data_IF_585103979594
#
_entry.id   IF_585103979594
#
_cell.length_a   1.000
_cell.length_b   1.000
_cell.length_c   1.000
_cell.angle_alpha   90.00
_cell.angle_beta   90.00
_cell.angle_gamma   90.00
#
_symmetry.space_group_name_H-M   'P 1'
#
loop_
_entity.id
_entity.type
_entity.pdbx_description
1 polymer ?
#
# COMPACT_ATOMS: atom_id res chain seq x y z
N UNK A 1 -10.73 -60.81 -23.51
CA UNK A 1 -9.71 -61.06 -22.03
C UNK A 1 -9.55 -59.82 -21.09
N UNK A 2 -10.81 -59.11 -20.30
CA UNK A 2 -10.69 -60.39 -19.29
C UNK A 2 -9.74 -60.08 -17.83
N UNK A 3 -9.48 -58.64 -17.34
CA UNK A 3 -9.95 -59.37 -15.58
C UNK A 3 -9.30 -57.84 -15.05
N UNK A 4 -10.34 -57.83 -13.65
CA UNK A 4 -10.65 -56.99 -12.70
C UNK A 4 -9.34 -57.30 -11.56
N UNK A 5 -9.20 -56.06 -10.76
CA UNK A 5 -9.31 -56.11 -9.41
C UNK A 5 -8.51 -54.81 -8.34
N UNK A 6 -9.45 -54.18 -7.50
CA UNK A 6 -9.41 -53.96 -6.29
C UNK A 6 -8.20 -53.86 -5.95
N UNK A 7 -8.00 -52.31 -5.09
CA UNK A 7 -8.70 -51.98 -3.96
C UNK A 7 -7.76 -52.30 -2.62
N UNK A 8 -7.31 -51.37 -1.88
CA UNK A 8 -6.64 -51.04 -0.75
C UNK A 8 -6.50 -49.47 0.12
N UNK A 9 -7.54 -49.56 0.38
CA UNK A 9 -7.74 -48.26 1.81
C UNK A 9 -6.51 -48.95 3.01
N UNK A 10 -6.15 -46.97 3.20
CA UNK A 10 -5.21 -47.33 4.51
C UNK A 10 -5.32 -46.49 5.17
N UNK A 11 -6.16 -46.04 6.14
CA UNK A 11 -6.07 -45.32 7.36
C UNK A 11 -4.58 -45.05 7.99
N UNK A 12 -4.18 -43.74 8.47
CA UNK A 12 -3.72 -43.30 9.53
C UNK A 12 -4.71 -42.55 10.45
N UNK A 13 -4.36 -43.10 11.79
CA UNK A 13 -4.91 -42.67 13.32
C UNK A 13 -4.18 -41.41 13.79
N UNK A 14 -5.12 -40.50 14.10
CA UNK A 14 -4.44 -39.46 15.20
C UNK A 14 -3.93 -40.42 16.53
N UNK A 15 -2.78 -40.49 16.92
CA UNK A 15 -2.63 -40.73 18.38
C UNK A 15 -1.67 -39.46 19.16
N UNK A 16 -3.02 -39.05 20.21
CA UNK A 16 -2.58 -38.20 21.38
C UNK A 16 -2.17 -38.59 22.05
N UNK A 17 -1.09 -38.36 22.56
CA UNK A 17 -0.48 -37.77 23.95
C UNK A 17 -0.41 -37.28 25.08
N UNK A 18 -0.88 -36.76 25.98
CA UNK A 18 -1.05 -35.78 26.84
C UNK A 18 0.27 -36.04 27.77
N UNK A 19 0.79 -35.51 28.56
CA UNK A 19 2.39 -35.66 29.38
C UNK A 19 2.52 -34.44 30.13
N UNK A 20 1.16 -33.94 30.97
CA UNK A 20 1.92 -32.89 32.21
C UNK A 20 2.60 -33.25 33.80
N UNK A 21 3.77 -33.22 34.03
CA UNK A 21 4.36 -33.11 34.95
C UNK A 21 4.71 -32.08 35.80
N UNK A 22 4.59 -32.17 37.12
CA UNK A 22 5.17 -30.69 37.85
C UNK A 22 6.08 -31.88 38.15
N UNK A 23 7.09 -31.14 39.17
CA UNK A 23 7.33 -31.16 40.45
C UNK A 23 7.02 -29.71 41.70
N UNK A 24 6.37 -30.31 42.60
CA UNK A 24 6.46 -29.27 44.01
C UNK A 24 7.73 -29.94 44.96
N UNK A 25 7.14 -28.69 45.49
CA UNK A 25 8.22 -28.43 46.99
C UNK A 25 9.82 -27.93 47.50
N UNK A 26 9.97 -26.67 48.03
CA UNK A 26 9.48 -26.88 49.52
C UNK A 26 8.97 -25.24 50.45
N UNK A 27 8.28 -25.65 51.24
CA UNK A 27 7.99 -24.53 51.94
C UNK A 27 9.08 -24.01 52.94
N UNK A 28 9.39 -22.66 53.14
CA UNK A 28 9.62 -21.77 54.26
C UNK A 28 8.84 -20.86 54.91
N UNK A 29 8.22 -20.70 56.22
CA UNK A 29 7.79 -20.05 56.60
C UNK A 29 8.27 -19.06 57.39
N UNK A 30 8.29 -18.49 58.74
CA UNK A 30 8.02 -16.44 58.63
C UNK A 30 8.23 -16.09 59.66
N UNK A 31 9.01 -14.93 59.57
CA UNK A 31 9.21 -14.16 60.52
C UNK A 31 8.58 -12.58 61.05
N UNK A 32 8.04 -11.65 61.76
CA UNK A 32 6.89 -10.78 62.02
C UNK A 32 7.49 -9.49 61.88
N UNK A 33 6.65 -8.63 61.98
CA UNK A 33 6.03 -7.07 62.87
C UNK A 33 6.87 -6.19 62.59
N UNK A 34 6.19 -4.82 62.14
CA UNK A 34 5.22 -4.22 62.94
C UNK A 34 5.11 -3.09 61.78
N UNK A 35 3.25 -3.13 61.97
CA UNK A 35 2.86 -1.60 62.37
C UNK A 35 2.38 -1.10 63.35
N UNK A 36 2.48 0.75 63.55
CA UNK A 36 1.02 1.18 63.77
C UNK A 36 0.28 2.15 63.11
N UNK A 37 -0.83 2.53 63.40
CA UNK A 37 -1.57 2.95 62.73
C UNK A 37 -1.44 4.89 63.37
N UNK A 38 -2.73 5.50 62.95
CA UNK A 38 -3.19 6.48 62.54
C UNK A 38 -3.25 8.12 63.06
N UNK A 39 -3.04 9.23 62.23
CA UNK A 39 -3.42 10.48 62.75
C UNK A 39 -3.26 11.71 61.81
N UNK A 40 -4.12 12.26 60.96
CA UNK A 40 -5.29 13.47 61.58
C UNK A 40 -4.61 14.65 61.03
N UNK A 41 -4.98 15.23 59.94
CA UNK A 41 -5.47 16.53 59.60
C UNK A 41 -4.63 18.05 61.33
N UNK A 42 -3.74 18.52 60.77
CA UNK A 42 -4.33 19.52 60.66
C UNK A 42 -2.89 20.71 60.47
N UNK A 43 -3.07 21.13 59.02
CA UNK A 43 -2.01 22.58 58.68
C UNK A 43 -0.90 22.50 59.38
N UNK A 44 0.25 22.93 58.05
CA UNK A 44 1.45 23.89 58.15
C UNK A 44 0.92 24.28 56.85
N UNK A 45 0.53 25.77 56.21
CA UNK A 45 0.52 26.80 55.51
C UNK A 45 1.95 26.61 55.65
N UNK A 46 2.55 26.89 53.78
CA UNK A 46 3.18 28.04 52.97
C UNK A 46 3.89 27.76 52.21
N UNK A 47 2.95 28.09 50.69
CA UNK A 47 3.64 28.91 49.59
C UNK A 47 5.09 27.81 49.13
N UNK A 48 4.92 27.06 47.68
CA UNK A 48 4.73 26.76 46.42
C UNK A 48 4.39 26.92 45.38
N UNK A 49 3.98 28.41 45.02
CA UNK A 49 3.08 28.17 43.60
C UNK A 49 4.03 28.49 42.46
N UNK A 50 5.02 26.97 42.75
CA UNK A 50 5.56 26.66 41.24
C UNK A 50 5.03 26.32 40.07
N UNK A 51 5.13 27.75 39.01
CA UNK A 51 4.37 27.59 37.85
C UNK A 51 5.09 26.08 37.10
N UNK A 52 4.25 25.43 37.41
CA UNK A 52 4.57 23.80 36.25
C UNK A 52 4.30 25.13 34.64
N UNK A 53 5.69 25.21 34.35
CA UNK A 53 5.89 25.34 32.76
C UNK A 53 6.25 23.88 32.24
N UNK A 54 4.81 23.40 31.65
CA UNK A 54 5.55 22.53 30.86
C UNK A 54 6.49 22.77 29.94
N UNK A 55 7.79 22.39 29.85
CA UNK A 55 8.55 22.57 28.59
C UNK A 55 7.94 21.68 27.35
N UNK A 56 7.05 22.22 27.27
CA UNK A 56 6.75 21.96 25.46
C UNK A 56 8.02 21.94 24.80
N UNK A 57 8.78 20.72 24.82
CA UNK A 57 10.11 20.73 24.10
C UNK A 57 9.49 20.83 22.74
N UNK A 58 9.72 21.61 21.73
CA UNK A 58 8.80 21.44 20.49
C UNK A 58 9.40 20.01 19.74
N UNK A 59 8.46 19.24 19.61
CA UNK A 59 8.75 17.84 18.92
C UNK A 59 9.57 18.54 17.79
N UNK A 60 10.74 17.81 17.20
CA UNK A 60 11.23 18.37 16.43
C UNK A 60 10.29 18.36 15.13
N UNK A 61 10.39 19.42 14.27
CA UNK A 61 9.41 19.47 12.94
C UNK A 61 10.76 18.54 12.67
N UNK A 62 10.73 17.36 12.09
CA UNK A 62 11.47 17.02 10.98
C UNK A 62 11.21 17.87 9.83
N UNK A 63 12.51 18.60 9.98
CA UNK A 63 12.21 19.49 8.68
C UNK A 63 11.51 18.95 7.24
N UNK A 64 10.36 19.27 6.82
CA UNK A 64 9.59 18.58 5.85
C UNK A 64 10.56 19.56 4.60
N UNK A 65 11.64 18.35 4.47
CA UNK A 65 12.63 18.92 3.53
C UNK A 65 11.32 19.33 1.92
N UNK A 66 12.10 20.83 1.38
CA UNK A 66 10.90 21.34 0.30
C UNK A 66 11.28 19.93 -1.08
N UNK A 67 10.18 19.19 -0.62
CA UNK A 67 10.48 18.12 -1.84
C UNK A 67 9.32 18.62 -2.90
N UNK A 68 9.56 17.90 -3.61
CA UNK A 68 8.61 18.45 -5.46
C UNK A 68 7.97 17.11 -5.42
N UNK A 69 8.42 16.05 -4.79
CA UNK A 69 7.29 15.24 -4.90
C UNK A 69 7.52 14.41 -3.54
N UNK A 70 6.42 13.37 -2.97
CA UNK A 70 6.46 12.39 -1.99
C UNK A 70 5.50 11.07 -2.69
N UNK A 71 6.03 9.65 -2.58
CA UNK A 71 5.21 8.80 -2.73
C UNK A 71 4.20 8.58 -1.91
N UNK A 72 2.88 8.35 -2.29
CA UNK A 72 1.93 8.75 -1.31
C UNK A 72 1.21 6.93 -1.66
N UNK A 73 1.73 5.61 -0.77
CA UNK A 73 0.44 4.40 -0.21
C UNK A 73 -0.58 4.85 -0.11
N UNK A 74 -2.06 4.72 -0.24
CA UNK A 74 -3.19 4.10 0.40
C UNK A 74 -3.27 2.91 0.64
N UNK A 75 -3.38 2.98 2.65
CA UNK A 75 -4.27 2.29 2.83
C UNK A 75 -6.02 1.94 2.85
N UNK A 76 -6.52 0.92 2.60
CA UNK A 76 -7.94 0.69 2.83
C UNK A 76 -8.45 -0.26 3.66
N UNK A 77 -9.56 -0.26 4.52
CA UNK A 77 -10.26 -1.10 4.97
C UNK A 77 -10.45 -2.52 4.80
N UNK A 78 -10.64 -2.36 3.28
CA UNK A 78 -10.95 -3.75 2.58
C UNK A 78 -9.58 -4.57 1.99
N UNK A 79 -9.76 -5.92 2.12
CA UNK A 79 -8.70 -6.96 1.25
C UNK A 79 -6.99 -6.56 1.85
N UNK A 80 -6.38 -5.99 1.02
CA UNK A 80 -4.62 -5.77 1.28
C UNK A 80 -4.22 -4.97 0.47
N UNK A 81 -3.34 -3.89 0.92
CA UNK A 81 -2.74 -2.83 0.68
C UNK A 81 -1.43 -2.20 0.59
N UNK A 82 -0.79 -3.98 1.22
CA UNK A 82 0.42 -4.10 1.51
C UNK A 82 1.60 -4.96 0.78
N UNK A 83 0.99 -4.80 -0.29
CA UNK A 83 1.69 -5.15 -1.33
C UNK A 83 3.05 -4.72 -2.11
N UNK A 84 4.00 -5.49 -2.64
CA UNK A 84 4.81 -4.95 -3.33
C UNK A 84 6.23 -3.40 -2.69
N UNK A 85 6.25 -4.35 -1.20
CA UNK A 85 6.85 -3.53 -0.24
C UNK A 85 8.38 -2.58 -0.88
N UNK A 86 9.01 -3.37 -1.56
CA UNK A 86 10.56 -2.54 -2.39
C UNK A 86 9.79 -1.67 -3.32
N UNK A 87 9.00 -1.90 -3.81
CA UNK A 87 8.58 -1.12 -5.28
C UNK A 87 8.42 0.27 -4.94
N UNK A 88 8.06 1.01 -3.98
CA UNK A 88 8.11 2.50 -3.89
C UNK A 88 9.29 2.77 -3.70
N UNK A 89 10.37 2.30 -3.10
CA UNK A 89 12.25 2.88 -2.81
C UNK A 89 12.49 2.37 -4.47
N UNK A 90 12.60 1.38 -5.30
CA UNK A 90 12.82 1.25 -6.52
C UNK A 90 12.57 2.43 -7.79
N UNK A 91 11.15 3.00 -7.32
CA UNK A 91 10.93 3.78 -8.08
C UNK A 91 11.24 5.08 -7.70
N UNK A 92 11.40 5.60 -6.37
CA UNK A 92 12.09 6.35 -5.86
C UNK A 92 13.26 6.91 -6.27
N UNK A 93 13.79 5.69 -6.05
CA UNK A 93 15.41 5.51 -6.77
C UNK A 93 15.64 5.91 -8.35
N UNK A 94 14.24 5.56 -8.99
CA UNK A 94 14.64 5.61 -10.66
C UNK A 94 14.16 7.24 -10.78
N UNK A 95 13.01 7.69 -9.96
CA UNK A 95 12.75 9.43 -10.07
C UNK A 95 14.23 10.05 -9.69
N UNK A 96 15.06 9.87 -8.46
CA UNK A 96 16.19 10.69 -8.10
C UNK A 96 17.55 10.36 -9.29
N UNK A 97 17.74 9.08 -10.01
CA UNK A 97 18.36 9.02 -10.81
C UNK A 97 18.33 9.57 -12.22
N UNK A 98 16.97 9.55 -12.51
CA UNK A 98 16.44 10.08 -13.90
C UNK A 98 16.13 11.55 -14.33
N UNK A 99 15.93 12.16 -12.90
CA UNK A 99 15.10 13.53 -13.11
C UNK A 99 15.52 14.72 -12.20
N UNK A 100 15.35 15.35 -11.92
CA UNK A 100 15.99 16.62 -11.01
C UNK A 100 14.91 17.03 -9.86
N UNK A 101 13.98 16.29 -9.95
CA UNK A 101 12.81 16.31 -9.05
C UNK A 101 13.41 16.22 -7.53
N UNK A 102 13.16 17.07 -6.44
CA UNK A 102 13.44 17.00 -5.25
C UNK A 102 12.52 15.84 -4.69
N UNK A 103 12.90 14.78 -4.74
CA UNK A 103 11.78 13.62 -4.21
C UNK A 103 12.38 12.96 -2.37
N UNK A 104 11.05 13.25 -1.54
CA UNK A 104 11.63 12.47 -0.66
C UNK A 104 11.52 11.19 -0.55
N UNK A 105 13.06 10.59 -0.13
CA UNK A 105 13.43 9.20 -0.08
C UNK A 105 12.31 8.16 0.67
N UNK A 106 11.39 8.71 1.37
CA UNK A 106 10.69 8.09 1.94
C UNK A 106 9.14 7.37 1.62
N UNK A 107 8.90 6.79 1.27
CA UNK A 107 6.93 6.40 0.96
C UNK A 107 6.58 7.05 2.31
N UNK A 108 5.26 7.38 1.86
CA UNK A 108 3.79 8.04 2.97
C UNK A 108 2.62 7.06 2.87
N UNK A 109 2.69 6.19 3.98
CA UNK A 109 1.47 5.52 3.74
C UNK A 109 0.80 6.58 4.33
N UNK A 110 -0.59 6.48 3.89
CA UNK A 110 -1.74 6.93 4.83
C UNK A 110 -3.23 6.39 4.33
N UNK A 111 -4.18 6.40 5.25
CA UNK A 111 -5.45 5.99 5.45
C UNK A 111 -6.32 6.67 4.27
N UNK A 112 -6.52 6.16 3.24
CA UNK A 112 -7.36 6.75 2.64
C UNK A 112 -9.42 7.35 2.92
N UNK A 113 -9.10 6.97 4.45
CA UNK A 113 -10.37 7.64 4.99
C UNK A 113 -9.79 8.87 5.78
N UNK A 114 -8.44 9.24 5.61
CA UNK A 114 -7.71 10.06 6.12
C UNK A 114 -7.97 11.38 5.42
N UNK A 115 -8.55 12.68 5.48
CA UNK A 115 -8.08 13.98 5.21
C UNK A 115 -7.05 14.06 4.30
N UNK A 116 -5.80 13.93 5.44
CA UNK A 116 -4.41 14.44 4.80
C UNK A 116 -4.18 13.87 3.19
N UNK A 117 -4.48 12.79 2.59
CA UNK A 117 -4.50 12.24 1.62
C UNK A 117 -4.85 13.32 0.32
N UNK A 118 -5.99 14.26 0.29
CA UNK A 118 -5.94 15.25 -0.50
C UNK A 118 -4.84 16.07 -0.88
N UNK A 119 -3.94 16.13 0.06
CA UNK A 119 -2.74 17.16 -0.16
C UNK A 119 -1.65 16.73 -0.74
N UNK A 120 -1.68 14.80 -1.27
CA UNK A 120 -0.66 14.55 -2.16
C UNK A 120 -0.62 14.80 -3.12
N UNK A 121 0.56 14.64 -3.90
CA UNK A 121 0.61 15.43 -5.42
C UNK A 121 0.75 13.69 -6.15
N UNK A 122 -0.10 12.68 -5.59
CA UNK A 122 0.34 11.75 -6.47
C UNK A 122 -0.15 10.51 -5.31
N UNK A 123 -0.85 9.55 -5.48
CA UNK A 123 -1.81 7.89 -4.75
C UNK A 123 -1.34 6.96 -5.72
N UNK A 124 -0.93 6.10 -4.51
CA UNK A 124 -0.77 4.82 -5.06
C UNK A 124 -2.28 4.35 -4.22
N UNK A 125 -2.80 2.68 -5.46
CA UNK A 125 -3.26 1.75 -4.56
C UNK A 125 -3.27 0.45 -5.18
N UNK A 126 -3.03 -0.79 -4.59
CA UNK A 126 -2.89 -1.66 -4.61
C UNK A 126 -3.38 -2.73 -4.15
N UNK A 127 -3.23 -4.61 -4.42
CA UNK A 127 -3.72 -5.58 -3.93
C UNK A 127 -4.00 -6.17 -4.46
N UNK A 128 -4.34 -7.26 -4.11
CA UNK A 128 -4.92 -8.80 -4.53
C UNK A 128 -6.16 -9.52 -4.12
N UNK A 129 -6.82 -8.25 -3.45
CA UNK A 129 -8.51 -9.23 -2.55
C UNK A 129 -9.08 -8.12 -3.13
N UNK A 130 -10.34 -7.80 -2.31
CA UNK A 130 -11.59 -7.08 -2.57
C UNK A 130 -10.93 -5.40 -2.33
N UNK A 131 -11.33 -4.60 -2.87
CA UNK A 131 -11.64 -3.34 -2.66
C UNK A 131 -12.93 -2.96 -2.75
N UNK A 132 -13.57 -2.58 -1.26
CA UNK A 132 -14.67 -2.10 -1.08
C UNK A 132 -14.60 -1.10 -0.07
N UNK A 133 -14.69 0.51 -0.44
CA UNK A 133 -14.68 1.52 -0.09
C UNK A 133 -15.56 1.94 1.26
N UNK A 134 -15.68 2.42 2.17
CA UNK A 134 -16.10 2.67 2.69
C UNK A 134 -16.38 4.17 2.66
N UNK A 135 -17.54 4.62 3.24
CA UNK A 135 -18.65 6.06 3.30
C UNK A 135 -17.21 7.03 3.51
N UNK A 136 -15.76 6.98 3.82
CA UNK A 136 -15.25 8.07 4.17
C UNK A 136 -13.84 7.87 2.88
N UNK A 137 -13.81 6.35 2.83
CA UNK A 137 -12.91 6.62 1.56
C UNK A 137 -13.29 7.35 0.19
N UNK A 138 -14.29 6.27 -0.07
CA UNK A 138 -15.28 6.71 -1.59
C UNK A 138 -15.26 8.19 -1.53
N UNK A 139 -15.70 8.92 0.05
CA UNK A 139 -15.99 10.65 -0.44
C UNK A 139 -13.94 10.84 -0.39
N UNK A 140 -13.43 10.27 -0.02
CA UNK A 140 -11.76 11.24 -0.18
C UNK A 140 -11.27 10.72 -1.81
N UNK A 141 -11.38 9.74 -1.71
CA UNK A 141 -10.93 9.58 -2.96
C UNK A 141 -11.68 9.75 -4.22
N UNK A 142 -13.15 10.24 -4.39
CA UNK A 142 -13.68 10.78 -5.08
C UNK A 142 -12.98 12.31 -5.51
N UNK A 143 -13.19 12.95 -4.04
CA UNK A 143 -12.57 14.26 -3.76
C UNK A 143 -11.34 14.51 -4.29
N UNK A 144 -10.32 13.36 -4.54
CA UNK A 144 -9.09 14.01 -4.71
C UNK A 144 -9.33 13.88 -6.43
N UNK A 145 -9.31 13.09 -6.66
CA UNK A 145 -9.63 13.09 -8.10
C UNK A 145 -9.98 14.23 -9.46
N UNK A 146 -11.70 14.36 -8.14
CA UNK A 146 -12.27 15.52 -8.79
C UNK A 146 -11.72 17.20 -8.65
N UNK A 147 -10.85 17.06 -7.62
CA UNK A 147 -10.13 18.52 -7.85
C UNK A 147 -8.39 18.70 -8.13
N UNK A 148 -8.47 17.45 -8.53
CA UNK A 148 -6.45 18.02 -8.93
C UNK A 148 -5.56 16.41 -8.61
N UNK A 149 -6.24 15.51 -8.08
CA UNK A 149 -5.06 14.54 -7.78
C UNK A 149 -5.43 12.81 -8.62
N UNK A 150 -4.08 12.30 -8.97
CA UNK A 150 -3.38 11.83 -9.70
C UNK A 150 -3.59 10.39 -8.75
N UNK A 151 -4.48 9.29 -8.98
CA UNK A 151 -4.24 8.20 -8.24
C UNK A 151 -3.61 7.05 -9.51
N UNK A 152 -2.35 6.41 -9.14
CA UNK A 152 -2.34 5.65 -9.71
C UNK A 152 -2.70 3.79 -9.28
N UNK A 153 -3.28 2.85 -10.09
CA UNK A 153 -4.24 1.92 -9.18
C UNK A 153 -3.05 0.64 -9.83
N UNK A 154 -3.06 -0.39 -9.54
CA UNK A 154 -2.15 -1.53 -10.31
C UNK A 154 -2.80 -2.80 -9.36
N UNK A 155 -3.22 -3.80 -10.59
CA UNK A 155 -4.12 -4.61 -9.56
C UNK A 155 -2.28 -5.69 -9.93
N UNK A 156 -2.08 -6.32 -8.90
CA UNK A 156 -1.15 -7.18 -8.38
C UNK A 156 -1.59 -8.54 -9.01
N UNK A 157 -2.67 -9.13 -9.12
CA UNK A 157 -3.23 -10.11 -9.74
C UNK A 157 -3.19 -10.76 -11.17
N UNK A 158 -3.46 -9.33 -11.85
CA UNK A 158 -2.87 -8.91 -13.48
C UNK A 158 -4.69 -10.09 -13.86
N UNK A 159 -5.09 -10.36 -13.22
CA UNK A 159 -6.70 -11.04 -13.46
C UNK A 159 -7.43 -10.29 -13.60
N UNK A 160 -8.14 -10.06 -15.21
CA UNK A 160 -9.23 -9.11 -15.23
C UNK A 160 -10.76 -9.25 -14.72
N UNK A 161 -10.73 -11.13 -14.75
CA UNK A 161 -12.19 -11.58 -13.63
C UNK A 161 -11.75 -11.73 -12.29
N UNK A 162 -10.37 -11.27 -11.75
CA UNK A 162 -10.26 -11.34 -10.42
C UNK A 162 -10.88 -10.48 -9.77
N UNK A 163 -10.66 -10.70 -8.05
CA UNK A 163 -11.32 -9.96 -7.01
C UNK A 163 -11.20 -8.72 -6.97
N UNK A 164 -10.01 -8.38 -6.97
CA UNK A 164 -9.38 -6.97 -7.39
C UNK A 164 -10.02 -5.70 -8.36
N UNK A 165 -10.12 -6.88 -9.63
CA UNK A 165 -10.05 -5.68 -10.96
C UNK A 165 -11.44 -5.76 -10.94
N UNK A 166 -12.40 -6.98 -11.00
CA UNK A 166 -13.88 -6.63 -10.44
C UNK A 166 -14.66 -5.80 -9.10
N UNK A 167 -14.20 -5.59 -8.34
CA UNK A 167 -14.69 -5.34 -7.38
C UNK A 167 -14.11 -3.39 -7.55
N UNK A 168 -12.53 -3.03 -7.72
CA UNK A 168 -12.45 -1.77 -8.40
C UNK A 168 -13.41 -1.42 -8.98
N UNK A 169 -13.49 -1.73 -10.45
CA UNK A 169 -14.33 -1.37 -11.72
C UNK A 169 -15.48 -1.24 -10.87
N UNK A 170 -16.27 -1.98 -10.50
CA UNK A 170 -17.85 -1.97 -9.38
C UNK A 170 -17.65 -0.63 -8.64
N UNK A 171 -16.19 0.07 -8.09
CA UNK A 171 -16.29 1.20 -7.09
C UNK A 171 -16.20 2.25 -7.85
N UNK A 172 -15.27 2.22 -9.44
CA UNK A 172 -15.16 3.18 -10.65
C UNK A 172 -16.40 3.68 -10.97
N UNK A 173 -17.34 2.39 -11.36
CA UNK A 173 -18.77 2.82 -11.64
C UNK A 173 -19.85 3.36 -10.65
N UNK A 174 -19.70 3.37 -9.90
CA UNK A 174 -20.32 3.59 -8.36
C UNK A 174 -19.97 5.17 -8.44
N UNK A 175 -18.48 6.06 -8.42
CA UNK A 175 -18.22 7.08 -8.14
C UNK A 175 -18.48 7.86 -8.98
N UNK A 176 -17.44 7.65 -10.37
CA UNK A 176 -17.54 8.16 -11.88
C UNK A 176 -18.31 8.01 -13.03
N UNK A 177 -19.64 6.67 -12.73
CA UNK A 177 -20.35 6.14 -13.73
C UNK A 177 -20.26 5.17 -14.86
N UNK A 178 -20.71 4.65 -14.84
CA UNK A 178 -20.42 3.13 -15.88
C UNK A 178 -19.56 3.03 -17.32
N UNK A 179 -19.17 4.62 -17.75
CA UNK A 179 -18.10 4.86 -18.80
C UNK A 179 -17.19 5.73 -18.14
N UNK A 180 -16.54 5.98 -17.12
CA UNK A 180 -15.92 6.65 -16.72
C UNK A 180 -14.42 6.35 -16.97
N UNK A 181 -14.10 4.68 -16.68
CA UNK A 181 -13.17 3.88 -17.01
C UNK A 181 -12.73 3.45 -18.15
N UNK A 182 -12.40 4.03 -19.21
CA UNK A 182 -11.72 3.84 -20.26
C UNK A 182 -10.48 3.34 -20.54
N UNK A 183 -10.18 3.08 -21.50
CA UNK A 183 -8.89 2.26 -21.99
C UNK A 183 -7.88 3.31 -22.82
N UNK A 184 -6.79 3.88 -22.23
CA UNK A 184 -6.18 4.23 -22.93
C UNK A 184 -5.91 4.51 -24.34
N UNK A 185 -6.08 5.38 -25.56
CA UNK A 185 -5.05 5.49 -26.75
C UNK A 185 -3.64 5.68 -26.41
N UNK A 186 -3.20 4.27 -27.58
CA UNK A 186 -1.60 4.95 -27.44
C UNK A 186 -0.96 6.39 -27.37
N UNK A 187 -1.56 7.13 -28.43
CA UNK A 187 -1.20 8.27 -28.42
C UNK A 187 -0.75 9.44 -27.15
N UNK A 188 -1.55 8.42 -26.10
CA UNK A 188 -1.79 9.30 -24.89
C UNK A 188 -0.64 10.21 -24.35
N UNK A 189 -0.48 11.15 -23.55
CA UNK A 189 0.80 12.12 -23.22
C UNK A 189 1.42 11.17 -22.23
N UNK A 190 0.44 10.52 -21.21
CA UNK A 190 1.36 9.44 -20.12
C UNK A 190 2.41 8.65 -20.90
N UNK A 191 2.55 8.06 -22.06
CA UNK A 191 3.39 7.25 -22.95
C UNK A 191 4.75 7.95 -23.39
N UNK A 192 4.83 9.07 -23.28
CA UNK A 192 5.62 10.01 -24.05
C UNK A 192 5.78 11.22 -22.84
N UNK A 193 5.64 11.13 -21.84
CA UNK A 193 6.36 12.25 -20.14
C UNK A 193 7.41 12.41 -20.11
N UNK A 194 8.14 11.35 -20.07
CA UNK A 194 9.54 11.21 -19.96
C UNK A 194 10.04 10.65 -20.85
N UNK A 195 10.22 8.95 -20.85
CA UNK A 195 11.01 8.22 -21.65
C UNK A 195 9.57 8.00 -22.79
N UNK A 196 9.79 7.45 -23.88
CA UNK A 196 9.03 7.32 -25.06
C UNK A 196 8.69 5.91 -24.93
N UNK A 197 7.36 5.14 -25.07
CA UNK A 197 6.75 3.96 -25.62
C UNK A 197 5.92 4.55 -26.04
N UNK A 198 6.30 4.33 -27.65
CA UNK A 198 5.39 4.26 -29.15
C UNK A 198 4.36 3.25 -29.06
N UNK A 199 4.69 2.14 -28.08
CA UNK A 199 3.90 0.81 -28.77
C UNK A 199 2.53 0.56 -27.37
N UNK A 200 2.96 1.74 -26.71
CA UNK A 200 1.61 1.72 -25.56
C UNK A 200 2.47 1.21 -23.99
N UNK A 201 1.49 0.63 -22.70
CA UNK A 201 2.36 0.39 -21.80
C UNK A 201 3.09 -0.95 -22.03
N UNK A 202 4.35 -1.00 -21.14
CA UNK A 202 5.25 -2.07 -21.59
C UNK A 202 4.88 -3.27 -20.49
N UNK A 203 4.92 -4.75 -21.62
CA UNK A 203 4.50 -5.70 -20.60
C UNK A 203 5.47 -6.13 -19.52
N UNK A 204 4.85 -6.89 -18.56
CA UNK A 204 6.27 -7.25 -17.35
C UNK A 204 5.91 -8.84 -17.58
N UNK A 205 7.12 -9.33 -16.88
CA UNK A 205 7.25 -10.43 -16.63
C UNK A 205 6.24 -11.44 -15.80
N UNK A 206 5.23 -10.65 -15.00
CA UNK A 206 4.29 -11.46 -14.01
C UNK A 206 3.02 -11.70 -15.07
N UNK A 207 2.89 -10.55 -15.90
CA UNK A 207 1.83 -11.16 -17.27
C UNK A 207 1.89 -12.33 -17.69
N UNK A 208 3.81 -12.54 -18.11
CA UNK A 208 3.29 -14.08 -18.70
C UNK A 208 4.15 -14.83 -17.94
N UNK A 209 4.18 -14.93 -16.45
CA UNK A 209 4.42 -16.16 -15.73
C UNK A 209 4.33 -16.09 -14.74
N UNK A 210 3.25 -15.01 -13.52
CA UNK A 210 2.68 -15.19 -13.03
C UNK A 210 1.05 -15.64 -12.70
N UNK A 211 0.28 -14.91 -11.48
CA UNK A 211 -1.02 -15.39 -11.54
C UNK A 211 -2.11 -15.11 -11.44
N UNK A 212 -2.14 -14.19 -12.92
CA UNK A 212 -3.43 -13.67 -13.05
C UNK A 212 -3.62 -15.29 -14.53
N UNK A 213 -4.70 -14.35 -15.43
CA UNK A 213 -5.39 -14.95 -16.31
C UNK A 213 -4.63 -15.36 -17.82
N UNK A 214 -3.30 -15.45 -17.37
CA UNK A 214 -2.27 -15.97 -18.58
C UNK A 214 -2.71 -15.03 -20.27
N UNK A 215 -2.80 -13.80 -19.17
CA UNK A 215 -2.71 -13.14 -20.98
C UNK A 215 -1.93 -11.55 -20.55
N UNK A 216 -1.32 -10.93 -21.85
CA UNK A 216 -0.84 -9.74 -21.68
C UNK A 216 -1.67 -8.93 -22.40
N UNK A 217 -1.52 -7.71 -21.37
CA UNK A 217 -2.68 -6.60 -21.50
C UNK A 217 -2.09 -5.69 -22.41
N UNK A 218 -2.40 -5.28 -23.24
CA UNK A 218 -1.91 -4.31 -24.49
C UNK A 218 -2.42 -3.11 -23.98
N UNK A 219 -2.99 -3.05 -22.49
CA UNK A 219 -3.95 -1.70 -22.90
C UNK A 219 -3.41 -1.45 -21.08
N UNK A 220 -4.26 -0.28 -20.78
CA UNK A 220 -4.17 0.49 -19.61
C UNK A 220 -5.49 1.23 -18.99
N UNK A 221 -6.35 1.25 -18.23
CA UNK A 221 -7.60 2.21 -18.04
C UNK A 221 -7.62 3.21 -17.43
N UNK A 222 -8.20 4.51 -17.99
CA UNK A 222 -8.17 5.23 -16.81
C UNK A 222 -9.29 6.17 -16.67
N UNK A 223 -9.60 7.41 -16.38
CA UNK A 223 -10.73 8.20 -15.48
C UNK A 223 -10.11 9.40 -16.03
N UNK A 224 -10.79 10.12 -16.86
CA UNK A 224 -10.23 11.49 -17.08
C UNK A 224 -11.62 12.20 -16.61
N UNK A 225 -11.21 13.59 -16.01
CA UNK A 225 -11.72 14.69 -15.32
C UNK A 225 -10.97 16.03 -16.37
N UNK A 226 -12.08 16.91 -16.91
CA UNK A 226 -12.10 17.91 -17.70
C UNK A 226 -11.09 18.08 -18.26
N UNK A 227 -10.90 16.60 -19.25
CA UNK A 227 -9.46 16.39 -20.04
C UNK A 227 -8.19 15.94 -19.10
N UNK A 228 -8.25 15.61 -18.21
CA UNK A 228 -6.98 15.38 -17.43
C UNK A 228 -7.32 13.92 -16.93
N UNK A 229 -6.34 13.43 -17.14
CA UNK A 229 -6.18 11.45 -16.69
C UNK A 229 -5.91 12.04 -14.96
N UNK A 230 -7.19 11.52 -14.02
CA UNK A 230 -7.02 11.32 -12.80
C UNK A 230 -6.93 10.23 -11.89
N UNK A 231 -7.18 9.18 -12.48
CA UNK A 231 -6.91 7.92 -12.30
C UNK A 231 -6.37 7.10 -13.49
N UNK A 232 -5.27 6.36 -13.32
CA UNK A 232 -4.66 5.30 -13.58
C UNK A 232 -4.75 3.86 -13.30
N UNK A 233 -5.16 2.80 -14.26
CA UNK A 233 -5.36 1.60 -13.58
C UNK A 233 -4.80 0.56 -14.56
N UNK A 234 -4.33 -0.22 -14.08
CA UNK A 234 -3.45 -1.50 -14.59
C UNK A 234 -4.02 -2.58 -14.14
N UNK A 235 -3.65 -4.06 -15.24
CA UNK A 235 -3.78 -4.89 -15.16
C UNK A 235 -2.69 -5.55 -15.48
N UNK A 236 -1.72 -4.71 -14.96
CA UNK A 236 -0.48 -5.53 -16.02
C UNK A 236 0.33 -5.74 -14.59
N UNK A 237 0.40 -5.97 -13.41
CA UNK A 237 0.97 -5.85 -11.99
C UNK A 237 2.68 -5.27 -12.27
N UNK A 238 2.84 -4.01 -12.22
CA UNK A 238 3.92 -3.35 -12.35
C UNK A 238 4.34 -3.55 -11.00
N UNK A 239 3.62 -3.62 -9.83
CA UNK A 239 4.10 -3.59 -8.02
C UNK A 239 4.58 -4.39 -8.26
N UNK A 240 4.39 -5.69 -8.60
CA UNK A 240 5.32 -7.27 -8.14
C UNK A 240 6.32 -7.13 -9.48
N UNK A 241 6.53 -6.63 -10.57
CA UNK A 241 7.52 -6.21 -11.19
C UNK A 241 8.52 -5.34 -10.84
N UNK A 242 8.03 -4.59 -10.36
CA UNK A 242 9.17 -3.24 -9.89
C UNK A 242 9.57 -3.72 -8.26
N UNK A 243 8.81 -4.69 -7.39
CA UNK A 243 8.87 -5.63 -6.30
C UNK A 243 10.90 -6.32 -6.02
N UNK A 244 11.73 -5.83 -6.26
CA UNK A 244 12.72 -6.59 -5.94
C UNK A 244 13.80 -6.00 -5.37
N UNK A 245 14.70 -7.27 -4.81
CA UNK A 245 15.98 -6.38 -4.12
C UNK A 245 16.97 -5.40 -4.99
N UNK A 246 16.86 -4.25 -4.29
CA UNK A 246 17.68 -2.74 -5.39
C UNK A 246 19.56 -3.47 -5.46
N UNK A 247 20.01 -4.70 -5.28
CA UNK A 247 20.81 -5.06 -5.83
C UNK A 247 20.79 -5.72 -6.63
N UNK A 248 19.37 -6.34 -7.51
CA UNK A 248 19.00 -7.44 -8.57
C UNK A 248 18.85 -5.78 -9.88
N UNK A 249 18.73 -4.72 -9.47
CA UNK A 249 18.46 -3.64 -11.23
C UNK A 249 19.80 -3.88 -11.39
N UNK A 250 20.91 -3.81 -10.63
CA UNK A 250 22.07 -3.76 -11.93
C UNK A 250 22.39 -4.69 -13.17
N UNK A 251 21.38 -5.86 -12.66
CA UNK A 251 21.58 -7.23 -14.11
C UNK A 251 20.62 -6.91 -14.83
N UNK A 252 19.59 -5.75 -14.79
CA UNK A 252 18.35 -5.49 -16.21
C UNK A 252 19.10 -4.70 -17.11
N UNK A 253 19.26 -4.95 -18.21
CA UNK A 253 19.92 -4.82 -19.19
C UNK A 253 19.30 -3.00 -19.57
N UNK A 254 17.66 -3.17 -19.66
CA UNK A 254 16.63 -1.69 -19.38
C UNK A 254 16.14 -1.91 -18.16
N UNK A 255 16.13 -0.47 -17.24
CA UNK A 255 15.49 0.09 -16.23
C UNK A 255 13.95 -0.66 -16.43
N UNK A 256 13.55 -1.80 -15.69
CA UNK A 256 11.60 -1.86 -15.75
C UNK A 256 10.70 -0.85 -15.56
N UNK A 257 11.54 0.12 -14.09
CA UNK A 257 10.78 0.81 -13.44
C UNK A 257 10.68 2.32 -14.55
N UNK A 258 10.89 2.10 -15.76
CA UNK A 258 11.30 3.78 -16.73
C UNK A 258 9.81 4.01 -16.97
N UNK A 259 9.11 2.95 -16.81
CA UNK A 259 7.27 3.52 -17.31
C UNK A 259 6.91 4.23 -15.52
N UNK A 260 7.37 4.00 -14.86
CA UNK A 260 7.17 4.61 -13.62
C UNK A 260 7.07 6.16 -13.73
N UNK A 261 8.78 6.38 -13.88
CA UNK A 261 9.38 7.75 -14.18
C UNK A 261 7.92 8.44 -15.12
N UNK A 262 7.65 7.77 -16.03
CA UNK A 262 6.68 8.34 -16.72
C UNK A 262 5.37 8.68 -15.95
N UNK A 263 4.99 7.63 -15.34
CA UNK A 263 3.38 7.96 -14.15
C UNK A 263 3.79 9.28 -13.47
N UNK A 264 4.46 9.12 -13.05
CA UNK A 264 4.78 10.28 -11.97
C UNK A 264 5.07 11.43 -12.12
N UNK A 265 6.21 11.87 -13.67
CA UNK A 265 6.12 13.05 -14.53
C UNK A 265 4.76 13.63 -14.92
N UNK A 266 4.36 11.91 -15.90
CA UNK A 266 2.89 12.86 -16.30
C UNK A 266 1.72 13.24 -14.95
N UNK A 267 1.58 12.45 -14.16
CA UNK A 267 1.08 12.91 -12.77
C UNK A 267 1.30 14.89 -12.32
N UNK A 268 2.33 15.10 -12.39
CA UNK A 268 3.24 16.27 -11.84
C UNK A 268 3.24 17.89 -13.18
N UNK A 269 3.05 17.16 -14.38
CA UNK A 269 3.12 17.95 -15.27
C UNK A 269 1.75 18.22 -15.89
N UNK A 270 0.49 17.65 -15.32
CA UNK A 270 -1.05 18.03 -15.55
C UNK A 270 -1.52 19.04 -15.03
#
# INVERSE_FOLDING_TARGET
MSRNRESGVGNREWESKSGFSQPECSRVLPVPGVLPAPATRRHFLQLLLGSATSLTLPWPALAAGNYDFWFTRLRYDSGDWDVDARMPSNLITSLIDYTQLRVDPQEHVIDLADPRMLQAPFCYLSGHKLVEFNAAERRHFERYVRNGGFVFVDDCNHDIDGLFATSFEAQMTSIFGKTALQKLPKSHRLYSAFFKFPDGPPATSFELNGWGDDLVHDYLKGISIDGRLGVLYSNKDYGCEWDYDWRNKRFLAEDNTRFGVNIVMYALTN
#
